data_IF_686602179356
#
_entry.id   IF_686602179356
#
_cell.length_a   1.000
_cell.length_b   1.000
_cell.length_c   1.000
_cell.angle_alpha   90.00
_cell.angle_beta   90.00
_cell.angle_gamma   90.00
#
_symmetry.space_group_name_H-M   'P 1'
#
loop_
_entity.id
_entity.type
_entity.pdbx_description
1 polymer ?
#
# COMPACT_ATOMS: atom_id res chain seq x y z
N UNK A 1 1.29 2.47 -20.47
CA UNK A 1 2.49 2.73 -19.51
C UNK A 1 2.21 2.40 -18.41
N UNK A 2 2.80 0.91 -17.91
CA UNK A 2 2.85 0.89 -16.25
C UNK A 2 4.02 1.60 -15.35
N UNK A 3 3.90 2.12 -14.34
CA UNK A 3 4.89 2.25 -13.50
C UNK A 3 4.05 2.05 -11.83
N UNK A 4 5.69 1.27 -11.71
CA UNK A 4 5.38 0.16 -10.16
C UNK A 4 6.23 1.40 -9.39
N UNK A 5 6.03 1.89 -8.57
CA UNK A 5 6.93 2.35 -7.34
C UNK A 5 6.99 1.11 -6.13
N UNK A 6 8.23 1.00 -5.41
CA UNK A 6 8.97 0.63 -4.30
C UNK A 6 8.53 1.28 -3.31
N UNK A 7 7.82 1.28 -1.97
CA UNK A 7 7.61 2.19 -0.88
C UNK A 7 8.93 2.01 -0.09
N UNK A 8 9.39 0.97 0.24
CA UNK A 8 10.25 0.55 0.95
C UNK A 8 11.60 1.34 0.85
N UNK A 9 11.87 2.02 0.24
CA UNK A 9 12.47 3.40 -0.03
C UNK A 9 12.38 4.66 0.87
N UNK A 10 10.85 4.65 0.60
CA UNK A 10 10.42 6.37 1.74
C UNK A 10 10.01 6.34 2.79
N UNK A 11 10.53 7.12 3.64
CA UNK A 11 10.27 7.18 5.14
C UNK A 11 8.83 7.60 5.71
N UNK A 12 8.49 7.12 7.14
CA UNK A 12 7.11 8.11 7.00
C UNK A 12 7.32 9.35 6.89
N UNK A 13 6.50 10.23 6.53
CA UNK A 13 6.38 11.42 6.51
C UNK A 13 7.07 11.89 5.34
N UNK A 14 7.67 11.34 4.36
CA UNK A 14 7.67 11.65 2.89
C UNK A 14 6.85 11.83 2.57
N UNK A 15 6.96 13.99 1.92
CA UNK A 15 5.58 14.43 1.00
C UNK A 15 5.78 13.69 -0.19
N UNK A 16 6.39 13.40 -1.14
CA UNK A 16 6.65 12.13 -2.17
C UNK A 16 6.01 11.08 -2.15
N UNK A 17 6.50 10.23 -1.01
CA UNK A 17 5.24 9.12 -0.76
C UNK A 17 3.56 9.59 -0.68
N UNK A 18 3.38 10.09 -0.44
CA UNK A 18 1.92 11.26 0.15
C UNK A 18 1.62 11.65 -1.14
N UNK A 19 1.96 11.95 -2.32
CA UNK A 19 1.96 12.59 -3.94
C UNK A 19 1.80 11.33 -4.56
N UNK A 20 2.82 10.13 -4.72
CA UNK A 20 2.84 9.43 -5.32
C UNK A 20 1.28 8.72 -4.95
N UNK A 21 1.27 7.69 -3.58
CA UNK A 21 0.24 7.13 -3.05
C UNK A 21 -0.95 8.01 -3.26
N UNK A 22 -1.48 9.43 -3.70
CA UNK A 22 -2.70 10.17 -3.98
C UNK A 22 -2.56 9.95 -5.54
N UNK A 23 -1.67 9.60 -6.28
CA UNK A 23 -1.93 9.75 -7.95
C UNK A 23 -1.88 8.44 -8.37
N UNK A 24 -1.83 7.19 -7.61
CA UNK A 24 -1.67 6.09 -7.74
C UNK A 24 -2.89 5.78 -8.16
N UNK A 25 -3.35 4.46 -9.17
CA UNK A 25 -4.29 4.26 -10.19
C UNK A 25 -4.54 2.48 -9.15
N UNK A 26 -3.86 2.20 -8.38
CA UNK A 26 -3.57 0.45 -7.72
C UNK A 26 -2.72 0.66 -6.70
N UNK A 27 -3.06 -0.72 -5.56
CA UNK A 27 -2.19 -0.66 -4.61
C UNK A 27 -2.03 -2.42 -4.52
N UNK A 28 -0.31 -2.59 -4.31
CA UNK A 28 0.21 -3.81 -3.50
C UNK A 28 0.24 -4.10 -2.62
N UNK A 29 -0.29 -4.77 -1.65
CA UNK A 29 -0.03 -4.71 -0.20
C UNK A 29 0.32 -6.39 0.19
N UNK A 30 2.11 -5.87 0.66
CA UNK A 30 2.50 -7.37 1.10
C UNK A 30 2.77 -7.79 2.44
N UNK A 31 2.67 -8.59 2.61
CA UNK A 31 2.63 -9.47 4.03
C UNK A 31 3.53 -10.76 3.90
N UNK A 32 4.37 -10.56 4.99
CA UNK A 32 5.18 -12.39 5.36
C UNK A 32 4.09 -13.57 5.76
N UNK A 33 4.01 -14.06 5.16
CA UNK A 33 3.29 -15.34 5.60
C UNK A 33 3.96 -16.10 7.13
N UNK A 34 5.05 -16.05 7.34
CA UNK A 34 6.29 -16.38 8.08
C UNK A 34 6.28 -15.03 9.55
N UNK A 35 5.21 -13.92 9.18
CA UNK A 35 5.33 -13.30 10.41
C UNK A 35 3.57 -12.54 10.59
N UNK A 36 2.95 -12.66 11.37
CA UNK A 36 1.67 -12.14 11.51
C UNK A 36 1.67 -11.01 11.83
N UNK A 37 2.98 -10.38 12.24
CA UNK A 37 3.28 -8.82 12.86
C UNK A 37 2.97 -7.85 11.47
N UNK A 38 3.08 -8.17 10.51
CA UNK A 38 3.61 -8.16 8.86
C UNK A 38 2.27 -7.53 8.50
N UNK A 39 1.32 -8.77 8.89
CA UNK A 39 -0.07 -8.58 8.37
C UNK A 39 -0.86 -7.79 9.19
N UNK A 40 -0.44 -7.23 10.34
CA UNK A 40 -1.58 -6.65 11.45
C UNK A 40 -0.57 -4.79 11.08
N UNK A 41 0.63 -5.08 10.65
CA UNK A 41 0.97 -3.77 10.43
C UNK A 41 0.64 -3.13 8.53
N UNK A 42 0.18 -4.15 8.15
CA UNK A 42 0.11 -3.83 6.85
C UNK A 42 -1.41 -3.57 7.32
N UNK A 43 -2.76 -3.84 7.60
CA UNK A 43 -3.48 -3.48 8.07
C UNK A 43 -4.09 -2.01 7.87
N UNK A 44 -2.98 -1.67 8.83
CA UNK A 44 -2.93 -0.07 9.11
C UNK A 44 -2.52 0.72 8.53
N UNK A 45 -1.98 0.42 7.40
CA UNK A 45 -1.32 1.37 6.02
C UNK A 45 -2.33 1.32 4.96
N UNK A 46 -3.14 -0.80 4.70
CA UNK A 46 -4.21 -0.30 3.78
C UNK A 46 -5.89 0.62 4.71
N UNK A 47 -5.76 0.70 5.85
CA UNK A 47 -6.82 1.60 6.08
C UNK A 47 -6.49 3.27 5.63
N UNK A 48 -5.30 3.56 5.92
CA UNK A 48 -4.71 5.00 5.68
C UNK A 48 -4.68 5.11 3.80
N UNK A 49 -4.83 4.33 3.34
CA UNK A 49 -4.41 4.38 1.67
C UNK A 49 -6.18 4.53 1.07
N UNK A 50 -7.15 3.88 1.98
CA UNK A 50 -8.45 3.67 1.53
C UNK A 50 -8.77 5.31 2.52
N UNK A 51 -8.83 5.62 3.56
CA UNK A 51 -8.98 6.82 3.65
C UNK A 51 -8.42 7.85 2.89
N UNK A 52 -7.00 7.49 2.17
CA UNK A 52 -6.63 8.83 1.36
C UNK A 52 -7.65 8.86 0.32
N UNK A 53 -8.05 7.82 -0.17
CA UNK A 53 -8.72 7.66 -1.87
C UNK A 53 -10.10 7.85 -1.46
N UNK A 54 -10.93 7.53 -0.41
CA UNK A 54 -12.60 7.43 -0.61
C UNK A 54 -13.25 8.73 -0.73
N UNK A 55 -12.26 9.75 -0.59
CA UNK A 55 -12.29 10.88 -1.37
C UNK A 55 -12.85 11.29 -3.14
N UNK A 56 -12.56 10.01 -3.82
CA UNK A 56 -12.34 10.30 -5.03
C UNK A 56 -13.74 9.40 -5.75
N UNK A 57 -14.51 8.89 -4.67
CA UNK A 57 -15.89 8.40 -5.26
C UNK A 57 -16.05 6.98 -5.75
N UNK A 58 -14.91 6.51 -6.76
CA UNK A 58 -14.57 5.50 -7.17
C UNK A 58 -13.51 4.49 -6.11
N UNK A 59 -13.75 3.13 -5.99
CA UNK A 59 -13.04 2.78 -5.05
C UNK A 59 -12.40 2.40 -5.71
N UNK A 60 -10.63 1.99 -5.11
CA UNK A 60 -9.66 1.88 -5.59
C UNK A 60 -9.04 0.70 -5.40
N UNK A 61 -8.58 -0.06 -6.59
CA UNK A 61 -7.88 -1.40 -7.16
C UNK A 61 -6.77 -1.69 -6.34
N UNK A 62 -7.24 -2.96 -5.39
CA UNK A 62 -5.79 -3.30 -4.38
C UNK A 62 -5.71 -4.70 -4.39
N UNK A 63 -4.63 -5.42 -4.32
CA UNK A 63 -4.44 -6.52 -4.18
C UNK A 63 -3.13 -6.57 -3.05
N UNK A 64 -3.91 -8.05 -2.14
CA UNK A 64 -3.13 -8.95 -0.99
C UNK A 64 -2.30 -9.76 -1.20
N UNK A 65 -0.77 -10.10 -1.17
CA UNK A 65 -0.07 -10.79 -1.24
C UNK A 65 0.82 -11.25 -0.25
N UNK A 66 0.26 -12.49 0.24
CA UNK A 66 0.89 -13.47 1.06
C UNK A 66 2.40 -13.80 0.42
N UNK A 67 3.83 -13.31 1.20
CA UNK A 67 4.67 -13.67 0.39
C UNK A 67 5.88 -14.55 1.24
N UNK A 68 6.62 -15.31 0.97
CA UNK A 68 7.32 -16.05 1.79
C UNK A 68 6.83 -17.44 1.70
N UNK A 69 6.10 -18.16 0.65
CA UNK A 69 5.70 -19.21 0.91
C UNK A 69 6.57 -20.54 0.46
N UNK A 70 8.17 -19.65 0.52
CA UNK A 70 9.04 -20.84 -0.08
C UNK A 70 9.94 -21.94 1.10
#
# INVERSE_FOLDING_TARGET
MLNILDTAGYEKGDPMRDLFMKSAHGFVFFFSLTSRISLTELEKDRKKVIKMKDRDGDGIACVLIGNKLD
#
